data_IF_619107967363
#
_entry.id   IF_619107967363
#
_cell.length_a   1.000
_cell.length_b   1.000
_cell.length_c   1.000
_cell.angle_alpha   90.00
_cell.angle_beta   90.00
_cell.angle_gamma   90.00
#
_symmetry.space_group_name_H-M   'P 1'
#
loop_
_entity.id
_entity.type
_entity.pdbx_description
1 polymer ?
#
# COMPACT_ATOMS: atom_id res chain seq x y z
N UNK A 1 -18.04 2.44 13.65
CA UNK A 1 -16.89 1.89 13.87
C UNK A 1 -16.10 2.22 14.75
N UNK A 2 -15.53 1.62 15.75
CA UNK A 2 -15.21 2.05 17.28
C UNK A 2 -13.37 2.01 17.19
N UNK A 3 -12.94 1.41 16.19
CA UNK A 3 -11.02 1.53 15.64
C UNK A 3 -10.98 2.85 14.88
N UNK A 4 -9.56 2.78 14.98
CA UNK A 4 -8.89 3.96 14.46
C UNK A 4 -8.76 3.67 13.21
N UNK A 5 -9.29 4.56 12.22
CA UNK A 5 -9.51 4.38 10.28
C UNK A 5 -8.50 5.42 10.04
N UNK A 6 -6.82 4.96 9.80
CA UNK A 6 -5.38 6.04 9.35
C UNK A 6 -5.45 5.72 7.49
N UNK A 7 -6.09 5.38 7.23
CA UNK A 7 -6.11 5.13 5.54
C UNK A 7 -6.98 4.22 4.81
N UNK A 8 -7.67 4.35 3.51
CA UNK A 8 -8.14 2.94 2.87
C UNK A 8 -7.46 2.12 3.40
N UNK A 9 -6.29 1.17 3.63
CA UNK A 9 -5.85 0.42 3.88
C UNK A 9 -6.42 -0.09 5.65
N UNK A 10 -7.27 0.64 6.61
CA UNK A 10 -7.64 0.38 7.66
C UNK A 10 -9.20 -0.18 7.35
N UNK A 11 -9.51 -0.60 6.33
CA UNK A 11 -11.34 -0.89 6.02
C UNK A 11 -11.63 -1.86 7.06
N UNK A 12 -12.85 -1.65 8.03
CA UNK A 12 -13.16 -2.70 8.98
C UNK A 12 -14.23 -3.22 8.82
N UNK A 13 -14.35 -3.75 7.47
CA UNK A 13 -14.86 -5.11 6.70
C UNK A 13 -15.11 -6.44 8.19
N UNK A 14 -14.06 -6.64 8.71
CA UNK A 14 -14.55 -7.71 9.31
C UNK A 14 -15.18 -7.35 10.79
N UNK A 15 -15.48 -6.46 11.64
CA UNK A 15 -15.80 -5.72 12.52
C UNK A 15 -17.36 -5.31 12.14
N UNK A 16 -17.66 -5.29 10.67
CA UNK A 16 -18.88 -4.93 10.24
C UNK A 16 -19.40 -6.37 10.09
N UNK A 17 -19.41 -7.12 9.44
CA UNK A 17 -19.43 -8.19 9.56
C UNK A 17 -19.53 -9.32 10.98
N UNK A 18 -18.74 -8.97 11.72
CA UNK A 18 -19.19 -9.02 12.94
C UNK A 18 -20.60 -8.78 13.47
N UNK A 19 -21.01 -7.64 13.46
CA UNK A 19 -21.56 -7.26 13.92
C UNK A 19 -22.94 -7.24 13.01
N UNK A 20 -23.09 -8.00 11.78
CA UNK A 20 -24.11 -8.78 11.07
C UNK A 20 -24.43 -7.43 9.76
N UNK A 21 -23.54 -6.35 10.06
CA UNK A 21 -24.00 -5.27 8.76
C UNK A 21 -24.01 -6.18 7.64
N UNK A 22 -25.40 -5.40 6.75
CA UNK A 22 -25.54 -5.66 5.36
C UNK A 22 -24.56 -4.85 4.32
N UNK A 23 -24.10 -3.47 4.87
CA UNK A 23 -23.15 -2.87 4.23
C UNK A 23 -22.79 -2.01 4.68
N UNK A 24 -21.34 -1.02 3.93
CA UNK A 24 -19.96 -0.52 5.04
C UNK A 24 -19.81 1.03 4.00
N UNK A 25 -19.83 1.91 4.07
CA UNK A 25 -19.34 2.59 3.79
C UNK A 25 -18.61 3.34 4.46
N UNK A 26 -17.08 3.60 3.33
CA UNK A 26 -15.65 4.17 3.63
C UNK A 26 -15.83 5.60 3.08
N UNK A 27 -15.42 7.01 3.63
CA UNK A 27 -15.11 7.71 3.57
C UNK A 27 -13.75 8.14 3.40
N UNK A 28 -13.47 9.89 2.57
CA UNK A 28 -12.08 10.21 2.76
C UNK A 28 -11.05 9.76 1.92
N UNK A 29 -11.02 8.51 1.38
CA UNK A 29 -10.13 7.60 0.81
C UNK A 29 -10.56 6.67 -0.70
N UNK A 30 -9.57 6.98 -1.60
CA UNK A 30 -9.52 5.95 -2.77
C UNK A 30 -9.94 4.30 -2.19
N UNK A 31 -10.02 4.09 -3.35
CA UNK A 31 -10.30 2.55 -3.22
C UNK A 31 -9.20 1.91 -3.78
N UNK A 32 -8.15 1.79 -2.57
CA UNK A 32 -7.15 1.00 -2.33
C UNK A 32 -7.35 -0.52 -2.37
N UNK A 33 -8.24 -0.92 -1.37
CA UNK A 33 -8.20 -2.30 -1.00
C UNK A 33 -9.60 -2.63 -2.04
N UNK A 34 -9.58 -3.54 -2.59
CA UNK A 34 -10.62 -4.38 -3.79
C UNK A 34 -12.13 -4.57 -3.44
N UNK A 35 -13.09 -4.34 -3.41
CA UNK A 35 -14.04 -4.54 -2.81
C UNK A 35 -14.45 -6.21 -2.85
N UNK A 36 -13.87 -6.96 -3.82
CA UNK A 36 -14.31 -8.25 -4.14
C UNK A 36 -13.32 -9.11 -2.64
N UNK A 37 -12.95 -8.23 -1.68
CA UNK A 37 -11.75 -8.87 -0.68
C UNK A 37 -13.20 -8.52 0.55
N UNK A 38 -14.12 -8.22 0.74
CA UNK A 38 -14.73 -7.87 1.61
C UNK A 38 -15.54 -9.04 1.71
N UNK A 39 -15.94 -10.18 1.12
CA UNK A 39 -16.63 -11.76 1.82
C UNK A 39 -17.30 -11.40 1.68
N UNK A 40 -18.25 -10.88 1.09
CA UNK A 40 -19.91 -10.95 0.63
C UNK A 40 -20.29 -9.62 1.41
N UNK A 41 -20.14 -8.62 2.16
CA UNK A 41 -20.48 -7.77 3.04
C UNK A 41 -20.13 -6.26 1.71
N UNK A 42 -21.29 -5.35 1.55
CA UNK A 42 -21.31 -4.43 0.52
C UNK A 42 -20.40 -3.38 0.76
N UNK A 43 -19.77 -2.54 -0.01
CA UNK A 43 -19.07 -1.70 0.51
C UNK A 43 -19.24 -0.66 -1.04
N UNK A 44 -18.92 0.45 0.03
CA UNK A 44 -19.31 1.89 -0.61
C UNK A 44 -18.10 2.47 -0.60
N UNK A 45 -17.03 3.13 -1.14
CA UNK A 45 -16.15 4.19 -1.01
C UNK A 45 -16.52 5.46 -1.48
N UNK A 46 -16.69 6.25 -0.33
CA UNK A 46 -17.42 7.96 -0.37
C UNK A 46 -15.98 8.80 -0.66
N UNK A 47 -15.46 8.92 -2.08
CA UNK A 47 -14.43 9.79 -2.07
C UNK A 47 -14.67 11.43 -1.96
N UNK A 48 -13.99 11.99 -1.23
CA UNK A 48 -13.97 13.28 -0.76
C UNK A 48 -13.23 14.50 -1.64
N UNK A 49 -13.96 14.99 -2.79
CA UNK A 49 -13.03 16.24 -3.01
C UNK A 49 -12.91 17.54 -2.54
N UNK A 50 -11.70 17.75 -1.88
CA UNK A 50 -12.03 19.66 -1.66
C UNK A 50 -11.46 20.28 -2.99
N UNK A 51 -12.59 21.08 -2.60
CA UNK A 51 -11.92 22.37 -3.53
C UNK A 51 -10.85 23.81 -2.75
N UNK A 52 -10.06 24.12 -4.24
CA UNK A 52 -9.01 25.22 -3.62
C UNK A 52 -9.38 26.10 -4.33
N UNK A 53 -8.75 27.23 -4.22
CA UNK A 53 -8.24 28.17 -5.02
C UNK A 53 -7.17 27.47 -6.29
N UNK A 54 -7.25 27.03 -7.31
CA UNK A 54 -6.58 26.94 -8.16
C UNK A 54 -5.68 27.83 -9.16
N UNK A 55 -6.39 29.15 -9.01
CA UNK A 55 -6.12 30.23 -9.39
C UNK A 55 -4.59 30.81 -8.88
N UNK A 56 -4.78 30.62 -7.29
CA UNK A 56 -3.58 30.80 -6.51
C UNK A 56 -2.13 29.94 -6.65
N UNK A 57 -3.09 28.80 -6.64
CA UNK A 57 -1.25 27.60 -6.72
C UNK A 57 -0.88 27.91 -8.31
N UNK A 58 -1.56 27.95 -9.44
CA UNK A 58 -1.03 27.84 -10.57
C UNK A 58 -0.30 29.19 -10.68
N UNK A 59 -0.60 30.81 -10.06
CA UNK A 59 0.14 31.88 -9.45
C UNK A 59 1.81 31.44 -9.37
N UNK A 60 1.07 30.56 -7.99
CA UNK A 60 2.41 30.21 -7.18
C UNK A 60 3.74 29.74 -7.88
N UNK A 61 3.03 29.08 -8.38
CA UNK A 61 3.88 27.92 -9.82
C UNK A 61 4.46 28.92 -10.45
N UNK A 62 3.93 29.63 -11.36
CA UNK A 62 4.54 31.01 -12.30
C UNK A 62 5.60 32.11 -11.36
N UNK A 63 5.18 31.93 -10.48
CA UNK A 63 6.12 32.93 -9.77
C UNK A 63 7.50 32.35 -9.46
N UNK A 64 7.32 31.33 -9.15
CA UNK A 64 8.46 30.40 -8.41
C UNK A 64 9.54 29.58 -9.45
N UNK A 65 9.03 29.05 -10.23
CA UNK A 65 9.81 28.54 -11.52
C UNK A 65 9.80 29.03 -12.66
N UNK A 66 10.89 28.91 -13.29
CA UNK A 66 11.00 29.54 -14.76
C UNK A 66 10.29 28.95 -15.65
N UNK A 67 9.77 29.37 -16.85
CA UNK A 67 9.11 28.97 -17.95
C UNK A 67 9.76 27.81 -18.53
N UNK A 68 9.22 26.11 -18.73
CA UNK A 68 9.81 25.34 -19.55
C UNK A 68 10.23 24.59 -18.77
N UNK A 69 10.25 24.38 -17.05
CA UNK A 69 11.04 23.74 -15.97
C UNK A 69 10.21 22.30 -15.97
N UNK A 70 10.67 21.36 -15.74
CA UNK A 70 10.26 19.78 -15.53
C UNK A 70 9.63 19.74 -14.06
N UNK A 71 8.12 19.81 -13.87
CA UNK A 71 7.62 19.35 -12.83
C UNK A 71 7.00 18.42 -12.46
N UNK A 72 6.85 17.53 -11.13
CA UNK A 72 6.52 16.50 -10.93
C UNK A 72 4.99 16.77 -10.16
N UNK A 73 4.09 16.94 -10.10
CA UNK A 73 2.78 16.94 -9.13
C UNK A 73 2.13 15.76 -8.72
N UNK A 74 2.42 15.69 -7.51
CA UNK A 74 1.88 14.74 -6.34
C UNK A 74 0.71 15.58 -5.62
N UNK A 75 0.14 14.54 -5.32
CA UNK A 75 -1.26 14.68 -3.50
C UNK A 75 -2.16 13.52 -3.26
N UNK A 76 -2.70 13.81 -1.88
CA UNK A 76 -3.15 12.53 -1.40
C UNK A 76 -5.03 13.06 -2.66
N UNK A 77 -5.36 11.95 -2.36
CA UNK A 77 -6.75 11.60 -3.18
C UNK A 77 -7.79 12.66 -2.90
N UNK A 78 -7.43 13.89 -2.02
CA UNK A 78 -8.51 14.88 -1.77
C UNK A 78 -8.29 15.79 -2.61
N UNK A 79 -7.04 16.09 -3.15
CA UNK A 79 -6.98 17.13 -3.99
C UNK A 79 -6.40 16.78 -5.54
N UNK A 80 -6.65 15.09 -5.91
CA UNK A 80 -6.05 14.92 -6.98
C UNK A 80 -6.63 15.38 -8.38
N UNK A 81 -8.02 15.74 -8.42
CA UNK A 81 -9.03 16.83 -8.75
C UNK A 81 -8.49 18.26 -9.35
N UNK A 82 -8.51 18.84 -8.32
CA UNK A 82 -7.27 20.46 -8.52
C UNK A 82 -6.29 19.87 -9.21
N UNK A 83 -5.29 19.33 -8.51
CA UNK A 83 -4.01 18.98 -9.07
C UNK A 83 -4.05 18.85 -10.15
N UNK A 84 -4.66 17.54 -11.21
CA UNK A 84 -5.02 17.39 -12.94
C UNK A 84 -5.24 18.75 -13.18
N UNK A 85 -5.92 19.46 -13.01
CA UNK A 85 -6.57 20.63 -13.73
C UNK A 85 -5.66 21.06 -13.43
N UNK A 86 -5.07 22.01 -12.75
CA UNK A 86 -3.67 23.02 -12.46
C UNK A 86 -2.68 22.45 -13.55
N UNK A 87 -1.96 21.27 -13.40
CA UNK A 87 -1.47 20.32 -14.91
C UNK A 87 -1.68 20.39 -15.80
N UNK A 88 -3.23 20.36 -16.00
CA UNK A 88 -3.34 20.63 -17.56
C UNK A 88 -3.17 22.35 -17.92
N UNK A 89 -3.91 23.07 -17.20
CA UNK A 89 -3.43 24.59 -17.21
C UNK A 89 -1.87 25.20 -17.77
N UNK A 90 -1.08 24.53 -16.18
CA UNK A 90 0.41 24.91 -16.28
C UNK A 90 1.11 24.03 -17.99
N UNK A 91 0.75 23.32 -18.36
CA UNK A 91 1.06 22.65 -19.48
C UNK A 91 1.47 23.41 -20.65
N UNK A 92 1.26 24.38 -20.98
CA UNK A 92 1.47 25.65 -22.11
C UNK A 92 3.20 25.88 -22.12
N UNK A 93 3.59 26.22 -20.42
CA UNK A 93 4.39 27.09 -19.85
C UNK A 93 5.24 26.39 -19.51
N UNK A 94 4.91 24.85 -18.75
CA UNK A 94 5.85 23.62 -18.36
C UNK A 94 5.72 22.72 -18.69
N UNK A 95 6.84 21.19 -18.37
CA UNK A 95 6.51 19.92 -18.52
C UNK A 95 6.34 19.62 -17.11
N UNK A 96 4.85 19.62 -17.53
CA UNK A 96 4.17 18.76 -15.99
C UNK A 96 4.04 17.24 -16.08
N UNK A 97 4.12 16.91 -15.60
CA UNK A 97 4.01 15.16 -14.94
C UNK A 97 3.17 14.88 -13.62
N UNK A 98 1.80 14.07 -13.73
CA UNK A 98 1.41 13.58 -12.68
C UNK A 98 1.55 12.03 -12.57
N UNK A 99 3.02 11.42 -12.25
CA UNK A 99 3.51 10.44 -11.98
C UNK A 99 2.15 10.01 -11.17
N UNK A 100 1.99 8.27 -11.62
CA UNK A 100 1.28 7.33 -11.46
C UNK A 100 2.10 6.19 -10.57
N UNK A 101 1.80 5.92 -9.45
CA UNK A 101 1.59 4.27 -9.02
C UNK A 101 0.82 3.16 -8.85
N UNK A 102 0.54 2.41 -9.75
CA UNK A 102 -0.56 1.97 -9.41
C UNK A 102 -0.85 0.70 -8.34
N UNK A 103 -1.70 0.48 -7.69
CA UNK A 103 -3.68 1.08 -8.54
C UNK A 103 -3.93 2.65 -8.22
N UNK A 104 -2.86 3.48 -7.48
CA UNK A 104 -3.38 4.70 -7.33
C UNK A 104 -3.84 5.99 -8.37
N UNK A 105 -4.03 6.71 -8.40
CA UNK A 105 -4.81 7.85 -9.10
C UNK A 105 -3.42 8.45 -9.71
N UNK A 106 -3.50 8.86 -10.99
CA UNK A 106 -2.34 10.35 -11.97
C UNK A 106 -2.24 11.08 -10.61
N UNK A 107 -0.80 10.96 -10.46
CA UNK A 107 -0.67 12.46 -9.28
C UNK A 107 -0.72 11.85 -7.94
N UNK A 108 -1.76 10.47 -7.41
CA UNK A 108 -1.65 10.21 -6.19
C UNK A 108 -0.97 9.23 -5.53
N UNK A 109 -0.57 9.99 -4.38
CA UNK A 109 0.33 9.00 -3.75
C UNK A 109 0.22 9.17 -2.15
N UNK A 110 0.76 7.97 -1.13
CA UNK A 110 0.51 7.76 -0.06
C UNK A 110 1.54 7.30 1.06
N UNK A 111 1.36 7.47 2.27
CA UNK A 111 2.30 7.58 2.81
C UNK A 111 3.57 6.25 3.02
N UNK A 112 3.63 5.22 2.18
CA UNK A 112 3.56 3.88 2.29
C UNK A 112 4.01 3.38 0.78
N UNK A 113 3.41 4.44 -0.27
CA UNK A 113 3.49 4.19 -1.71
C UNK A 113 3.72 5.28 -2.33
N UNK A 114 5.05 5.50 -3.42
CA UNK A 114 5.54 6.60 -4.08
C UNK A 114 5.86 6.78 -5.27
N UNK A 115 6.16 6.96 -6.50
CA UNK A 115 6.56 6.89 -7.66
C UNK A 115 7.94 7.59 -7.33
N UNK A 116 8.86 6.90 -8.47
CA UNK A 116 9.97 7.02 -8.78
C UNK A 116 9.93 8.11 -9.58
N UNK A 117 10.86 9.25 -9.86
CA UNK A 117 10.98 10.24 -10.93
C UNK A 117 12.12 10.39 -11.66
N UNK A 118 12.03 10.94 -12.77
CA UNK A 118 13.65 10.96 -13.28
C UNK A 118 13.68 12.14 -14.23
N UNK A 119 14.55 13.16 -14.43
CA UNK A 119 14.79 13.98 -15.30
C UNK A 119 13.85 15.01 -14.65
N UNK A 120 13.52 15.40 -13.49
CA UNK A 120 12.70 16.75 -13.00
C UNK A 120 13.26 17.88 -12.23
N UNK A 121 13.01 18.61 -12.00
CA UNK A 121 13.68 20.20 -11.28
C UNK A 121 13.09 20.44 -10.31
N UNK A 122 11.61 19.72 -9.99
CA UNK A 122 11.23 20.53 -8.90
C UNK A 122 9.66 19.01 -8.52
N UNK A 123 9.93 18.42 -7.35
CA UNK A 123 8.55 17.87 -6.97
C UNK A 123 7.80 18.59 -6.30
N UNK A 124 6.12 18.89 -6.60
CA UNK A 124 5.59 19.84 -6.39
C UNK A 124 4.11 18.84 -5.51
N UNK A 125 4.01 19.08 -4.25
CA UNK A 125 2.75 18.41 -3.53
C UNK A 125 1.66 19.33 -3.09
N UNK A 126 0.71 18.94 -3.76
CA UNK A 126 -0.41 20.10 -3.06
C UNK A 126 -1.14 19.58 -2.24
N UNK A 127 -1.14 20.07 -0.77
CA UNK A 127 -1.56 19.01 0.20
C UNK A 127 -1.24 19.88 1.42
N UNK A 128 -1.91 19.62 2.72
CA UNK A 128 -1.30 20.04 4.08
C UNK A 128 -1.03 18.87 4.52
N UNK A 129 -0.10 18.86 5.71
CA UNK A 129 1.03 18.02 6.30
C UNK A 129 2.26 17.50 5.55
N UNK A 130 3.04 16.71 5.86
CA UNK A 130 4.14 16.28 5.47
C UNK A 130 4.26 14.75 5.52
N UNK A 131 3.33 14.01 5.75
CA UNK A 131 3.38 12.53 5.82
C UNK A 131 3.45 11.79 4.81
N UNK A 132 2.69 12.59 3.78
CA UNK A 132 2.80 12.00 2.42
C UNK A 132 3.72 12.46 1.31
N UNK A 133 3.95 13.83 1.85
CA UNK A 133 5.43 14.38 0.68
C UNK A 133 6.72 13.82 1.26
N UNK A 134 6.71 13.34 2.59
CA UNK A 134 7.78 12.63 2.64
C UNK A 134 8.46 11.37 2.39
N UNK A 135 7.29 10.46 1.68
CA UNK A 135 7.23 9.65 1.45
C UNK A 135 7.38 9.73 -0.10
N UNK A 136 7.30 10.65 -0.83
CA UNK A 136 7.93 11.19 -1.72
C UNK A 136 9.06 11.41 -1.71
N UNK A 137 9.47 12.23 -0.50
CA UNK A 137 10.88 12.65 -0.92
C UNK A 137 11.96 11.41 -0.35
N UNK A 138 11.18 10.53 0.43
CA UNK A 138 12.07 9.01 0.30
C UNK A 138 12.32 8.51 -0.51
N UNK A 139 11.51 8.46 -1.85
CA UNK A 139 11.88 7.82 -3.02
C UNK A 139 12.21 8.78 -3.56
N UNK A 140 12.60 10.20 -3.91
CA UNK A 140 13.03 11.04 -4.60
C UNK A 140 14.38 12.10 -3.78
N UNK A 141 14.82 11.31 -3.40
CA UNK A 141 15.74 12.18 -2.26
C UNK A 141 16.87 13.50 -3.14
N UNK A 142 16.57 12.95 -4.41
CA UNK A 142 17.51 14.45 -5.51
C UNK A 142 16.94 15.54 -5.85
N UNK A 143 15.36 14.81 -6.05
CA UNK A 143 14.50 16.38 -6.35
C UNK A 143 13.80 17.04 -5.54
N UNK A 144 14.23 18.41 -6.15
CA UNK A 144 13.73 19.68 -4.77
C UNK A 144 12.09 19.29 -4.86
N UNK A 145 12.28 19.19 -3.55
CA UNK A 145 10.40 19.14 -3.14
C UNK A 145 9.96 20.30 -2.52
N UNK A 146 8.74 20.77 -2.64
CA UNK A 146 7.84 21.86 -2.46
C UNK A 146 6.64 21.35 -1.90
N UNK A 147 6.12 21.86 -0.92
CA UNK A 147 4.72 21.79 -0.72
C UNK A 147 3.63 22.90 -0.72
N UNK A 148 2.65 22.81 -1.55
CA UNK A 148 1.77 24.17 -1.35
C UNK A 148 0.70 23.33 -0.51
N UNK A 149 0.31 24.39 0.56
CA UNK A 149 -0.48 24.27 1.57
C UNK A 149 -2.11 24.95 1.23
N UNK A 150 -3.12 24.15 0.59
CA UNK A 150 -3.91 25.35 0.16
C UNK A 150 -4.83 25.76 1.13
N UNK A 151 -4.96 25.56 2.25
CA UNK A 151 -5.45 26.03 3.28
C UNK A 151 -5.15 27.56 3.83
N UNK A 152 -3.45 27.91 3.88
CA UNK A 152 -2.71 28.43 4.49
C UNK A 152 -2.32 29.35 3.39
N UNK A 153 -2.63 28.93 2.10
CA UNK A 153 -1.75 29.24 1.12
C UNK A 153 -0.26 29.25 1.02
N UNK A 154 0.27 28.52 1.67
CA UNK A 154 1.67 28.97 2.10
C UNK A 154 2.54 28.01 0.88
N UNK A 155 3.58 28.28 0.32
CA UNK A 155 4.19 27.64 -0.90
C UNK A 155 5.70 27.40 0.24
N UNK A 156 6.09 26.27 0.31
CA UNK A 156 7.42 25.99 1.44
C UNK A 156 8.76 24.76 0.61
N UNK A 157 9.32 25.50 0.37
CA UNK A 157 10.01 23.84 0.10
C UNK A 157 11.05 23.36 1.10
N UNK A 158 10.86 21.97 0.91
CA UNK A 158 10.89 21.07 1.89
C UNK A 158 11.73 19.97 1.97
N UNK A 159 12.03 19.31 3.32
CA UNK A 159 14.10 18.68 3.36
C UNK A 159 13.36 17.80 4.17
N UNK A 160 14.13 16.52 3.40
CA UNK A 160 13.47 14.94 4.73
C UNK A 160 15.36 14.73 4.77
N UNK A 161 15.76 14.51 6.05
CA UNK A 161 17.04 13.80 6.25
C UNK A 161 17.30 13.20 6.23
N UNK A 162 17.14 12.06 5.06
CA UNK A 162 17.69 11.05 4.02
C UNK A 162 18.68 9.85 4.89
N UNK A 163 19.73 10.73 5.56
CA UNK A 163 20.98 10.23 5.80
C UNK A 163 20.67 9.77 7.06
N UNK A 164 19.89 10.44 8.08
CA UNK A 164 19.50 10.37 9.47
C UNK A 164 18.80 9.33 9.73
N UNK A 165 17.52 9.04 8.53
CA UNK A 165 16.89 7.56 8.27
C UNK A 165 17.61 6.51 7.62
N UNK A 166 18.57 6.71 6.71
CA UNK A 166 18.99 5.36 6.58
C UNK A 166 20.12 5.20 7.84
N UNK A 167 20.77 5.69 8.36
CA UNK A 167 21.52 5.50 9.72
C UNK A 167 20.56 4.70 10.69
N UNK A 168 19.79 5.29 11.20
CA UNK A 168 18.40 4.69 11.77
C UNK A 168 18.25 3.46 11.34
N UNK A 169 17.46 3.39 9.96
CA UNK A 169 17.36 2.25 9.64
C UNK A 169 18.40 0.84 9.61
N UNK A 170 19.62 1.25 9.19
CA UNK A 170 20.58 0.60 8.36
C UNK A 170 21.30 -0.07 10.08
N UNK A 171 21.40 0.88 11.26
CA UNK A 171 21.80 0.52 12.73
C UNK A 171 20.42 -0.64 12.80
N UNK A 172 19.26 -0.50 13.02
CA UNK A 172 18.30 -1.72 13.49
C UNK A 172 18.47 -3.12 12.60
N UNK A 173 18.72 -2.62 11.30
CA UNK A 173 19.15 -4.03 10.53
C UNK A 173 20.51 -4.54 11.10
N UNK A 174 21.74 -3.98 11.22
CA UNK A 174 22.59 -4.55 11.51
C UNK A 174 22.39 -4.96 12.94
N UNK A 175 21.69 -4.42 14.04
CA UNK A 175 20.99 -4.98 14.84
C UNK A 175 20.80 -6.60 15.24
N UNK A 176 19.22 -6.42 14.32
CA UNK A 176 18.39 -7.48 13.99
C UNK A 176 19.20 -8.59 13.45
N UNK A 177 20.81 -7.75 12.56
CA UNK A 177 21.12 -9.13 12.24
C UNK A 177 21.78 -10.35 12.64
N UNK A 178 22.14 -10.17 13.79
CA UNK A 178 22.83 -11.01 14.56
C UNK A 178 21.65 -11.79 16.19
N UNK A 179 20.47 -11.17 15.76
CA UNK A 179 19.06 -11.59 16.52
C UNK A 179 18.55 -13.26 16.25
N UNK A 180 18.93 -13.94 17.94
CA UNK A 180 18.48 -15.33 17.27
C UNK A 180 16.94 -15.76 17.37
N UNK A 181 15.66 -14.58 18.24
CA UNK A 181 14.83 -14.86 18.44
C UNK A 181 13.92 -13.68 17.59
N UNK A 182 13.31 -13.88 16.64
CA UNK A 182 12.32 -13.07 15.93
C UNK A 182 10.49 -12.93 16.04
N UNK A 183 10.50 -11.78 16.69
CA UNK A 183 8.76 -11.58 16.79
C UNK A 183 8.57 -11.07 15.03
N UNK A 184 7.21 -11.90 14.74
CA UNK A 184 6.81 -11.44 13.63
C UNK A 184 5.13 -10.95 13.78
N UNK A 185 5.22 -9.79 13.58
CA UNK A 185 3.52 -9.23 13.73
C UNK A 185 2.99 -9.56 12.63
N UNK A 186 1.90 -9.70 12.45
CA UNK A 186 0.71 -9.80 11.29
C UNK A 186 -0.12 -8.68 11.88
N UNK A 187 -0.52 -7.73 11.21
CA UNK A 187 -1.04 -6.18 11.36
C UNK A 187 -2.61 -6.49 11.35
N UNK A 188 -3.93 -6.47 12.15
CA UNK A 188 -5.06 -7.04 12.18
C UNK A 188 -6.23 -5.41 12.36
N UNK A 189 -5.53 -4.27 11.89
CA UNK A 189 -6.57 -3.50 11.67
C UNK A 189 -6.40 -3.15 10.17
N UNK A 190 -7.71 -3.31 9.92
CA UNK A 190 -8.16 -3.65 8.49
C UNK A 190 -7.31 -4.84 7.80
N UNK A 191 -7.10 -3.89 6.68
CA UNK A 191 -6.49 -4.86 5.76
C UNK A 191 -5.14 -4.65 5.51
N UNK A 192 -4.20 -4.07 6.25
CA UNK A 192 -2.57 -3.69 6.53
C UNK A 192 -2.08 -4.60 6.41
N UNK A 193 -2.24 -6.09 7.15
CA UNK A 193 -1.39 -7.35 7.45
C UNK A 193 -1.88 -7.91 6.01
N UNK A 194 -0.65 -8.99 5.70
CA UNK A 194 -0.92 -9.71 4.33
C UNK A 194 -0.25 -11.43 4.96
N UNK A 195 -1.21 -12.35 5.37
CA UNK A 195 -0.43 -13.53 5.54
C UNK A 195 1.00 -14.29 4.63
N UNK A 196 0.17 -14.02 3.42
CA UNK A 196 1.76 -14.62 2.25
C UNK A 196 2.94 -13.98 2.56
N UNK A 197 2.78 -12.36 2.86
CA UNK A 197 4.60 -11.68 3.45
C UNK A 197 4.70 -12.34 5.01
N UNK A 198 3.95 -12.64 5.86
CA UNK A 198 4.14 -13.46 7.17
C UNK A 198 4.22 -14.47 6.38
N UNK A 199 4.29 -15.26 5.98
CA UNK A 199 4.80 -16.79 5.68
C UNK A 199 5.77 -17.02 4.68
N UNK A 200 6.65 -15.84 3.83
CA UNK A 200 7.52 -15.61 3.44
C UNK A 200 8.24 -15.48 4.35
N UNK A 201 8.45 -14.43 5.14
CA UNK A 201 9.31 -14.41 6.29
C UNK A 201 9.75 -15.44 7.01
N UNK A 202 8.53 -16.20 7.45
CA UNK A 202 8.58 -17.57 8.06
C UNK A 202 9.40 -18.41 7.52
N UNK A 203 9.52 -18.80 6.66
CA UNK A 203 10.52 -19.28 5.23
C UNK A 203 11.90 -19.20 5.31
N UNK A 204 11.66 -17.99 4.97
CA UNK A 204 13.23 -17.38 4.87
C UNK A 204 13.92 -17.00 6.17
N UNK A 205 13.25 -16.89 7.35
CA UNK A 205 13.76 -17.10 8.47
C UNK A 205 14.23 -18.02 9.55
N UNK A 206 13.28 -18.91 9.04
CA UNK A 206 13.43 -20.50 9.54
C UNK A 206 14.94 -21.11 8.71
N UNK A 207 14.73 -20.92 7.24
CA UNK A 207 16.35 -20.90 6.32
C UNK A 207 17.52 -20.52 7.11
N UNK A 208 17.28 -19.74 8.04
CA UNK A 208 18.63 -19.07 8.67
C UNK A 208 18.75 -19.45 10.27
N UNK A 209 18.25 -20.35 10.23
CA UNK A 209 17.76 -21.15 11.63
C UNK A 209 17.53 -20.18 12.79
N UNK A 210 16.81 -19.03 12.32
CA UNK A 210 16.32 -18.01 13.56
C UNK A 210 15.03 -18.84 14.16
N UNK A 211 14.66 -18.34 15.31
CA UNK A 211 13.20 -18.81 16.12
C UNK A 211 12.34 -17.70 16.08
N UNK A 212 11.05 -18.11 15.42
CA UNK A 212 10.19 -17.28 15.11
C UNK A 212 8.83 -17.45 16.67
N UNK A 213 8.20 -16.26 16.85
CA UNK A 213 7.37 -16.21 17.90
C UNK A 213 6.14 -15.41 16.64
N UNK A 214 5.14 -15.69 16.80
CA UNK A 214 3.68 -14.64 15.82
C UNK A 214 3.26 -14.09 16.91
N UNK A 215 2.43 -12.62 16.03
CA UNK A 215 1.86 -12.28 17.09
C UNK A 215 0.65 -11.36 16.05
N UNK A 216 -0.10 -11.29 17.31
CA UNK A 216 -1.41 -10.74 15.63
C UNK A 216 -1.81 -9.23 16.44
N UNK A 217 -1.48 -8.01 16.27
CA UNK A 217 -2.13 -6.94 16.83
C UNK A 217 -2.60 -5.91 16.21
N UNK A 218 -3.53 -5.07 16.27
CA UNK A 218 -4.04 -4.03 15.43
C UNK A 218 -3.29 -2.93 15.90
N UNK A 219 -2.92 -2.48 16.56
CA UNK A 219 -2.18 -1.36 16.94
C UNK A 219 -0.47 -1.80 17.28
N UNK A 220 0.65 -1.30 17.05
CA UNK A 220 1.69 -1.48 17.00
C UNK A 220 2.46 -0.69 18.26
N UNK A 221 2.78 -0.70 19.66
CA UNK A 221 2.96 0.29 20.67
C UNK A 221 4.19 -0.26 21.16
N UNK A 222 5.04 0.55 21.76
CA UNK A 222 6.35 0.07 22.30
C UNK A 222 6.10 -0.30 23.49
N UNK A 223 5.22 -0.14 24.04
CA UNK A 223 5.19 -0.53 25.71
C UNK A 223 4.34 -1.98 25.75
N UNK A 224 3.56 -2.38 24.57
CA UNK A 224 3.66 -3.69 24.35
C UNK A 224 4.11 -4.90 24.02
N UNK A 225 4.75 -4.37 23.22
CA UNK A 225 6.31 -5.05 22.60
C UNK A 225 7.19 -5.04 23.90
N UNK A 226 7.50 -4.35 24.58
CA UNK A 226 8.50 -4.62 25.85
C UNK A 226 7.64 -5.50 26.55
N UNK A 227 6.65 -6.04 26.54
CA UNK A 227 5.96 -7.19 27.36
C UNK A 227 6.85 -8.76 27.17
N UNK A 228 7.27 -8.69 25.93
CA UNK A 228 7.73 -9.98 25.21
C UNK A 228 9.42 -10.03 25.49
N UNK A 229 10.22 -9.92 26.87
CA UNK A 229 11.63 -9.71 26.63
C UNK A 229 12.26 -11.03 26.39
N UNK A 230 12.39 -12.08 25.86
CA UNK A 230 12.72 -13.16 24.88
C UNK A 230 12.60 -12.53 23.24
N UNK A 231 12.14 -11.29 23.19
CA UNK A 231 12.54 -11.01 21.55
C UNK A 231 13.38 -10.51 21.47
N UNK A 232 14.10 -10.86 20.63
CA UNK A 232 15.40 -9.53 19.87
C UNK A 232 15.31 -8.99 19.41
N UNK A 233 14.36 -9.41 17.79
CA UNK A 233 14.22 -8.29 17.26
C UNK A 233 12.76 -8.65 16.64
N UNK A 234 12.25 -7.41 15.73
CA UNK A 234 10.52 -7.78 15.27
C UNK A 234 10.58 -7.19 13.84
N UNK A 235 9.77 -7.60 13.19
CA UNK A 235 9.35 -7.73 11.99
C UNK A 235 7.84 -7.02 11.65
N UNK A 236 7.24 -6.01 11.28
CA UNK A 236 5.96 -5.85 11.35
C UNK A 236 5.42 -5.63 10.00
N UNK A 237 4.68 -6.45 9.77
CA UNK A 237 3.71 -6.83 8.47
C UNK A 237 2.31 -6.18 8.75
N UNK A 238 2.57 -4.77 8.54
CA UNK A 238 1.59 -3.68 8.68
C UNK A 238 2.05 -2.62 8.02
N UNK A 239 1.48 -1.35 8.56
CA UNK A 239 2.00 0.06 7.62
C UNK A 239 3.38 0.04 8.11
N UNK A 240 3.93 0.33 6.71
CA UNK A 240 5.96 0.55 7.00
C UNK A 240 6.21 1.93 7.48
N UNK A 241 5.25 2.85 7.98
CA UNK A 241 5.46 3.92 8.27
C UNK A 241 5.56 4.00 9.97
N UNK A 242 5.37 2.87 10.62
CA UNK A 242 5.94 2.27 12.13
C UNK A 242 7.34 2.34 12.27
N UNK A 243 7.96 1.57 11.26
CA UNK A 243 9.54 1.34 11.21
C UNK A 243 10.35 2.46 10.73
N UNK A 244 10.25 2.99 9.80
CA UNK A 244 10.40 4.35 9.22
C UNK A 244 10.61 5.74 9.80
N UNK A 245 9.30 5.89 11.02
CA UNK A 245 9.30 7.30 11.81
C UNK A 245 9.32 6.75 13.10
N UNK A 246 8.88 5.42 13.57
CA UNK A 246 8.33 5.36 15.26
C UNK A 246 9.89 4.83 15.23
N UNK A 247 10.39 3.97 14.73
CA UNK A 247 11.45 2.66 14.36
C UNK A 247 12.16 3.13 16.29
N UNK A 248 12.95 3.98 16.12
CA UNK A 248 13.92 4.41 17.43
C UNK A 248 12.88 4.82 18.33
N UNK A 249 11.74 4.59 18.65
CA UNK A 249 10.93 4.79 20.27
C UNK A 249 10.57 3.43 20.74
N UNK A 250 11.30 2.11 19.49
CA UNK A 250 11.23 0.84 20.58
C UNK A 250 12.82 0.07 21.05
N UNK A 251 12.77 0.02 21.79
CA UNK A 251 13.68 -0.79 22.73
C UNK A 251 14.74 -1.66 21.84
N UNK A 252 13.89 -2.88 21.04
CA UNK A 252 14.32 -3.45 20.36
C UNK A 252 14.16 -3.05 18.73
N UNK A 253 14.88 -3.77 17.45
CA UNK A 253 14.92 -3.40 16.25
C UNK A 253 13.45 -3.38 15.83
N UNK A 254 12.47 -2.52 15.30
CA UNK A 254 11.57 -2.80 14.60
C UNK A 254 11.65 -2.45 12.93
N UNK A 255 11.40 -3.79 12.18
CA UNK A 255 11.80 -3.71 10.99
C UNK A 255 10.59 -3.63 9.74
N UNK A 256 10.82 -3.59 8.90
CA UNK A 256 9.74 -3.69 7.63
C UNK A 256 9.90 -4.99 7.19
N UNK A 257 9.26 -5.52 6.14
CA UNK A 257 9.39 -6.64 5.79
C UNK A 257 10.97 -6.94 4.86
N UNK A 258 10.84 -5.61 3.74
CA UNK A 258 11.83 -5.58 3.19
C UNK A 258 13.08 -5.29 3.83
N UNK A 259 12.92 -4.72 4.88
CA UNK A 259 14.32 -4.61 5.93
C UNK A 259 14.86 -5.91 6.14
N UNK A 260 13.56 -6.98 6.79
CA UNK A 260 13.87 -8.09 7.08
C UNK A 260 14.58 -8.99 6.77
N UNK A 261 14.42 -8.83 5.61
CA UNK A 261 14.87 -9.80 3.86
C UNK A 261 16.80 -9.42 3.70
N UNK A 262 16.73 -8.00 3.82
CA UNK A 262 18.36 -7.07 3.91
C UNK A 262 19.02 -8.28 5.35
N UNK A 263 18.19 -7.60 6.39
CA UNK A 263 18.91 -8.76 7.99
C UNK A 263 19.84 -9.46 7.93
N UNK A 264 18.78 -10.25 7.19
CA UNK A 264 19.09 -12.06 6.86
C UNK A 264 19.91 -12.15 5.13
N UNK A 265 20.22 -11.28 4.86
CA UNK A 265 21.22 -10.93 3.57
C UNK A 265 20.80 -12.06 2.16
N UNK A 266 19.18 -11.87 2.18
CA UNK A 266 18.28 -12.57 1.38
C UNK A 266 18.78 -11.28 -0.32
N UNK A 267 18.64 -10.22 -0.05
CA UNK A 267 18.64 -9.21 -0.75
C UNK A 267 19.89 -8.19 -0.02
N UNK A 268 19.83 -7.38 -1.31
CA UNK A 268 20.85 -6.13 -0.54
C UNK A 268 19.96 -4.76 -0.53
N UNK A 269 20.73 -4.26 0.24
CA UNK A 269 20.25 -3.30 0.39
C UNK A 269 20.10 -1.77 -0.58
N UNK A 270 19.13 -1.31 -0.47
CA UNK A 270 18.37 -0.55 -1.90
C UNK A 270 19.04 1.03 -1.83
N UNK A 271 20.03 1.93 -1.84
CA UNK A 271 20.30 3.12 -1.66
C UNK A 271 19.34 3.93 -1.71
N UNK A 272 18.18 3.80 -2.95
CA UNK A 272 16.76 4.58 -2.83
C UNK A 272 15.89 3.32 -2.29
N UNK A 273 15.34 4.10 -1.00
CA UNK A 273 14.61 3.56 0.06
C UNK A 273 13.38 2.83 -0.45
N UNK A 274 12.67 1.63 -0.19
CA UNK A 274 11.60 1.53 -1.37
C UNK A 274 10.10 2.15 -0.47
N UNK A 275 9.74 2.83 -1.54
CA UNK A 275 8.22 3.40 -0.76
C UNK A 275 6.99 2.52 -1.66
N UNK A 276 7.71 1.30 -1.51
CA UNK A 276 6.42 0.81 -3.14
C UNK A 276 5.13 -0.32 -2.55
N UNK A 277 4.90 -0.33 -1.49
CA UNK A 277 4.43 -1.01 -0.73
C UNK A 277 3.04 -1.78 -1.19
N UNK A 278 2.21 -0.74 -1.85
CA UNK A 278 0.86 -0.78 -2.50
C UNK A 278 0.91 -0.79 -4.15
N UNK A 279 2.47 -0.91 -4.69
CA UNK A 279 2.52 -1.09 -5.56
C UNK A 279 2.70 -2.04 -6.65
N UNK A 280 1.89 -2.11 -7.62
CA UNK A 280 1.38 -3.18 -8.67
C UNK A 280 3.18 -3.19 -9.41
N UNK A 281 4.04 -2.52 -9.45
CA UNK A 281 5.32 -2.56 -9.89
C UNK A 281 6.48 -3.28 -8.66
N UNK A 282 5.58 -3.38 -7.33
CA UNK A 282 6.64 -4.39 -6.39
C UNK A 282 7.90 -4.65 -6.33
N UNK A 283 8.94 -4.52 -5.93
CA UNK A 283 10.65 -4.67 -6.25
C UNK A 283 10.88 -5.96 -5.59
N UNK A 284 9.42 -6.72 -4.69
CA UNK A 284 10.04 -8.11 -4.13
C UNK A 284 8.54 -8.73 -3.38
N UNK A 285 8.81 -9.74 -2.58
CA UNK A 285 7.78 -10.68 -1.99
C UNK A 285 7.57 -10.40 -0.39
N UNK A 286 7.74 -8.78 -0.22
CA UNK A 286 7.55 -8.16 0.92
C UNK A 286 6.77 -6.94 1.06
N UNK A 287 5.99 -6.79 -0.18
CA UNK A 287 5.31 -6.07 -0.23
C UNK A 287 3.49 -6.81 -0.55
N UNK A 288 2.47 -6.50 -0.27
CA UNK A 288 1.21 -6.69 -0.56
C UNK A 288 0.40 -7.21 -2.28
N UNK A 289 1.14 -6.25 -3.31
CA UNK A 289 1.06 -6.57 -4.56
C UNK A 289 1.75 -6.82 -5.34
N UNK A 290 2.81 -7.90 -4.81
CA UNK A 290 3.54 -8.61 -5.56
C UNK A 290 3.35 -9.92 -5.78
N UNK A 291 3.24 -10.11 -7.36
CA UNK A 291 3.10 -11.79 -7.30
C UNK A 291 2.95 -12.80 -6.62
N UNK A 292 3.69 -13.20 -5.61
CA UNK A 292 3.78 -14.00 -5.27
C UNK A 292 2.93 -14.02 -3.41
N UNK A 293 2.75 -12.39 -3.14
CA UNK A 293 1.91 -12.31 -2.28
C UNK A 293 0.68 -11.96 -2.37
N UNK A 294 -0.04 -11.70 -3.46
CA UNK A 294 -0.90 -11.77 -3.95
C UNK A 294 -2.00 -12.87 -3.69
N UNK A 295 -3.02 -12.75 -2.58
CA UNK A 295 -4.37 -13.80 -2.09
C UNK A 295 -5.34 -13.90 -3.52
N UNK A 296 -4.92 -15.32 -3.88
CA UNK A 296 -5.69 -15.87 -4.93
C UNK A 296 -5.57 -14.97 -6.51
N UNK A 297 -4.33 -15.88 -7.17
CA UNK A 297 -4.73 -16.87 -8.67
C UNK A 297 -4.07 -17.61 -9.00
N UNK A 298 -4.00 -19.00 -8.09
CA UNK A 298 -3.88 -19.98 -9.11
C UNK A 298 -5.03 -20.09 -9.96
N UNK A 299 -4.51 -19.88 -11.07
CA UNK A 299 -5.59 -19.45 -13.07
C UNK A 299 -4.72 -21.46 -13.12
N UNK A 300 -5.55 -22.35 -12.49
CA UNK A 300 -5.38 -23.82 -12.74
C UNK A 300 -5.43 -24.01 -14.49
N UNK A 301 -4.63 -23.90 -15.23
CA UNK A 301 -4.78 -23.79 -16.78
C UNK A 301 -5.31 -25.09 -16.82
N UNK A 302 -6.67 -25.33 -16.76
CA UNK A 302 -7.34 -26.60 -17.07
C UNK A 302 -6.90 -26.52 -19.14
N UNK A 303 -6.06 -27.23 -19.06
CA UNK A 303 -5.70 -27.49 -20.61
C UNK A 303 -6.94 -28.47 -21.13
N UNK A 304 -8.25 -27.93 -21.69
CA UNK A 304 -8.62 -28.52 -22.61
C UNK A 304 -8.09 -29.01 -23.24
N UNK A 305 -8.35 -30.67 -23.16
CA UNK A 305 -8.01 -31.50 -24.31
C UNK A 305 -9.26 -31.89 -25.00
N UNK A 306 -9.04 -31.41 -26.44
CA UNK A 306 -10.06 -31.32 -27.32
C UNK A 306 -10.18 -32.86 -27.66
N UNK A 307 -11.16 -33.77 -26.71
CA UNK A 307 -11.27 -35.12 -27.30
C UNK A 307 -11.92 -35.23 -28.75
N UNK A 308 -11.50 -35.29 -30.12
CA UNK A 308 -11.89 -35.16 -31.12
C UNK A 308 -12.89 -36.51 -31.03
N UNK A 309 -13.90 -36.72 -30.97
CA UNK A 309 -15.09 -37.68 -31.05
C UNK A 309 -15.48 -37.57 -32.30
N UNK A 310 -15.21 -38.47 -33.40
CA UNK A 310 -15.83 -38.76 -34.63
C UNK A 310 -17.11 -39.45 -34.07
N UNK A 311 -18.15 -39.01 -34.75
CA UNK A 311 -19.53 -39.62 -34.11
C UNK A 311 -20.81 -38.89 -35.15
N UNK A 312 -20.88 -39.27 -36.28
CA UNK A 312 -21.87 -39.34 -37.44
C UNK A 312 -23.26 -38.49 -36.73
N UNK A 313 -23.78 -37.94 -37.80
CA UNK A 313 -24.83 -37.52 -37.93
C UNK A 313 -25.87 -38.11 -38.35
N UNK A 314 -27.08 -38.11 -37.52
CA UNK A 314 -28.17 -38.84 -37.56
C UNK A 314 -29.52 -37.99 -37.06
N UNK A 315 -30.38 -37.25 -37.90
CA UNK A 315 -31.94 -37.39 -37.92
C UNK A 315 -32.84 -36.54 -36.34
N UNK A 316 -33.14 -35.47 -36.80
CA UNK A 316 -34.50 -34.58 -36.68
C UNK A 316 -35.67 -35.61 -35.27
N UNK A 317 -36.37 -34.90 -34.99
CA UNK A 317 -37.73 -34.22 -34.10
C UNK A 317 -37.75 -34.84 -32.54
N UNK A 318 -38.17 -33.57 -32.64
CA UNK A 318 -39.46 -33.14 -31.03
C UNK A 318 -39.58 -33.98 -30.20
N UNK A 319 -40.08 -33.46 -28.95
CA UNK A 319 -40.92 -33.09 -28.49
C UNK A 319 -40.66 -32.89 -26.88
N UNK A 320 -41.72 -31.50 -26.34
CA UNK A 320 -42.44 -31.11 -24.92
C UNK A 320 -42.03 -31.51 -23.69
N UNK A 321 -41.51 -30.34 -23.03
CA UNK A 321 -42.19 -30.22 -21.91
C UNK A 321 -42.89 -31.42 -20.92
N UNK A 322 -42.28 -31.65 -19.62
CA UNK A 322 -43.81 -31.63 -18.30
C UNK A 322 -42.66 -31.87 -16.85
N UNK A 323 -43.13 -30.92 -16.15
CA UNK A 323 -42.90 -31.30 -14.75
C UNK A 323 -43.58 -32.37 -14.06
N UNK A 324 -42.24 -32.97 -12.75
CA UNK A 324 -43.41 -33.36 -11.88
C UNK A 324 -42.05 -33.15 -10.83
N UNK A 325 -41.84 -32.71 -9.06
CA UNK A 325 -42.23 -32.96 -8.39
C UNK A 325 -42.03 -34.95 -7.54
N UNK A 326 -40.75 -34.19 -7.21
CA UNK A 326 -41.12 -35.44 -5.67
C UNK A 326 -39.89 -35.89 -4.93
N UNK A 327 -40.65 -34.81 -3.59
CA UNK A 327 -39.48 -35.11 -2.31
C UNK A 327 -39.25 -36.35 -1.53
N UNK A 328 -38.06 -36.79 -1.12
CA UNK A 328 -37.75 -37.93 -0.12
C UNK A 328 -36.44 -37.48 0.60
N UNK A 329 -35.67 -37.40 1.41
CA UNK A 329 -35.88 -37.76 3.22
C UNK A 329 -35.79 -39.42 3.06
N UNK A 330 -34.55 -39.98 3.30
CA UNK A 330 -34.48 -40.48 4.41
C UNK A 330 -32.97 -41.02 4.60
N UNK A 331 -32.60 -40.95 6.05
CA UNK A 331 -31.42 -41.74 6.46
C UNK A 331 -30.58 -43.06 5.73
N UNK A 332 -29.53 -43.02 5.74
CA UNK A 332 -28.44 -43.77 6.26
C UNK A 332 -27.19 -43.15 6.38
#
# INVERSE_FOLDING_TARGET
>A
MGDVTYGACCVDDFTARALGCDFMIHYGHSCLIPVDVMEGLKMLYVFVDIKIDTVHFIDTIKYNFPAGSKLAFVSTIQFVAALQSSARELSSDYTVDTPQCKPLSPGEILGCTSPTLHDKDALIYLGDGRFHLESAMIANPTVPAYRYDPYSKVFSREHYDINKMHENRQAAITQASDSKTFGLILGTLGRQGNPRILQNLEERLGLCNRKIVKLLLSEIFPFKLNLFNHIDAWVQVTCPRLSIDWGTAFTKPLLTPYEAMVAVKSIEWQEQYPMDFYSNSSLGAWTPNHEQCKLGKKRTKVKKTEVRGEGKEGDSEACACVNRETQNVEKT
#
